data_IF_456175453810
#
_entry.id   IF_456175453810
#
_cell.length_a   1.000
_cell.length_b   1.000
_cell.length_c   1.000
_cell.angle_alpha   90.00
_cell.angle_beta   90.00
_cell.angle_gamma   90.00
#
_symmetry.space_group_name_H-M   'P 1'
#
loop_
_entity.id
_entity.type
_entity.pdbx_description
1 polymer ?
#
# COMPACT_ATOMS: atom_id res chain seq x y z
N UNK A 1 1.22 35.89 -39.08
CA UNK A 1 0.36 35.70 -39.42
C UNK A 1 0.92 33.42 -40.26
N UNK A 2 1.79 33.93 -41.31
CA UNK A 2 3.15 33.10 -41.69
C UNK A 2 3.32 32.09 -40.25
N UNK A 3 3.69 32.94 -39.59
CA UNK A 3 5.40 31.72 -38.56
C UNK A 3 4.07 30.82 -38.15
N UNK A 4 2.52 31.24 -37.89
CA UNK A 4 1.75 30.18 -37.15
C UNK A 4 0.92 29.12 -38.06
N UNK A 5 1.13 29.48 -39.04
CA UNK A 5 0.39 28.50 -39.91
C UNK A 5 2.03 27.45 -40.12
N UNK A 6 3.22 27.79 -39.89
CA UNK A 6 4.26 26.99 -40.05
C UNK A 6 4.24 25.69 -38.74
N UNK A 7 4.01 26.52 -37.54
CA UNK A 7 4.11 25.62 -36.15
C UNK A 7 2.88 24.64 -36.34
N UNK A 8 1.23 25.16 -36.61
CA UNK A 8 0.47 24.40 -37.04
C UNK A 8 0.67 23.11 -38.28
N UNK A 9 1.26 23.29 -39.18
CA UNK A 9 1.66 22.37 -39.86
C UNK A 9 2.58 21.17 -39.61
N UNK A 10 3.46 21.90 -38.71
CA UNK A 10 4.60 21.17 -38.23
C UNK A 10 3.96 20.06 -37.08
N UNK A 11 3.28 20.41 -36.29
CA UNK A 11 2.45 19.83 -35.43
C UNK A 11 1.14 18.56 -36.09
N UNK A 12 0.60 19.04 -36.52
CA UNK A 12 -0.66 17.81 -37.58
C UNK A 12 0.18 17.11 -38.38
N UNK A 13 1.59 17.46 -39.08
CA UNK A 13 2.15 16.43 -39.58
C UNK A 13 3.28 15.27 -38.37
N UNK A 14 3.61 16.09 -37.40
CA UNK A 14 4.17 15.06 -36.56
C UNK A 14 3.10 14.44 -35.94
N UNK A 15 1.83 14.70 -35.75
CA UNK A 15 0.53 14.55 -35.17
C UNK A 15 0.22 13.33 -35.96
N UNK A 16 0.12 12.78 -37.68
CA UNK A 16 -0.10 12.14 -38.88
C UNK A 16 0.84 11.13 -38.95
N UNK A 17 1.91 11.61 -38.48
CA UNK A 17 3.10 10.52 -38.43
C UNK A 17 3.44 9.45 -36.95
N UNK A 18 2.89 10.21 -36.48
CA UNK A 18 2.84 9.21 -34.95
C UNK A 18 1.60 8.11 -34.67
N UNK A 19 0.58 8.80 -35.64
CA UNK A 19 -0.86 8.18 -35.95
C UNK A 19 -0.41 7.47 -36.79
N UNK A 20 0.26 7.66 -37.93
CA UNK A 20 0.58 6.16 -39.30
C UNK A 20 1.93 4.88 -38.18
N UNK A 21 2.79 5.82 -37.65
CA UNK A 21 3.90 4.92 -36.90
C UNK A 21 3.10 3.87 -36.08
N UNK A 22 2.37 4.30 -35.07
CA UNK A 22 1.73 3.80 -34.22
C UNK A 22 0.69 2.92 -34.87
N UNK A 23 0.01 2.99 -35.70
CA UNK A 23 -1.05 1.64 -36.64
C UNK A 23 -0.01 0.43 -37.12
N UNK A 24 1.33 1.20 -37.52
CA UNK A 24 2.24 0.00 -38.24
C UNK A 24 2.76 -0.94 -37.19
N UNK A 25 2.52 -0.13 -35.51
CA UNK A 25 3.51 -0.79 -34.52
C UNK A 25 2.36 -2.21 -33.88
N UNK A 26 1.34 -1.79 -34.34
CA UNK A 26 -0.18 -2.24 -33.86
C UNK A 26 -0.34 -3.25 -34.54
N UNK A 27 -0.27 -2.98 -35.65
CA UNK A 27 -0.22 -4.72 -36.42
C UNK A 27 1.03 -5.17 -36.60
N UNK A 28 1.90 -5.16 -36.04
CA UNK A 28 3.06 -5.76 -35.41
C UNK A 28 2.69 -6.69 -34.23
N UNK A 29 1.86 -6.26 -33.97
CA UNK A 29 1.23 -7.61 -32.82
C UNK A 29 2.40 -7.41 -31.22
N UNK A 30 3.52 -6.73 -31.34
CA UNK A 30 4.44 -6.45 -30.35
C UNK A 30 4.23 -5.31 -29.28
N UNK A 31 3.39 -3.89 -29.93
CA UNK A 31 3.79 -2.77 -28.76
C UNK A 31 2.35 -2.62 -28.59
N UNK A 32 1.43 -2.45 -27.30
CA UNK A 32 0.65 -2.13 -27.20
C UNK A 32 1.11 -0.09 -26.56
N UNK A 33 -0.50 0.61 -26.94
CA UNK A 33 -0.34 1.80 -26.38
C UNK A 33 0.42 2.48 -24.77
N UNK A 34 -0.11 1.45 -24.33
CA UNK A 34 0.77 0.93 -23.12
C UNK A 34 2.34 1.17 -22.79
N UNK A 35 2.71 0.76 -23.77
CA UNK A 35 4.55 0.79 -23.68
C UNK A 35 4.87 2.23 -23.89
N UNK A 36 3.93 3.08 -24.60
CA UNK A 36 4.65 4.73 -25.44
C UNK A 36 4.04 5.75 -23.86
N UNK A 37 2.42 5.42 -23.24
CA UNK A 37 2.60 5.90 -22.46
C UNK A 37 3.17 5.58 -20.81
N UNK A 38 3.61 4.78 -20.15
CA UNK A 38 3.74 4.56 -18.90
C UNK A 38 5.05 4.94 -18.65
N UNK A 39 6.04 5.16 -19.48
CA UNK A 39 7.51 5.44 -18.74
C UNK A 39 7.15 6.65 -18.42
N UNK A 40 6.22 7.62 -19.56
CA UNK A 40 6.16 9.27 -19.25
C UNK A 40 5.66 9.89 -17.59
N UNK A 41 4.66 8.80 -17.24
CA UNK A 41 3.94 8.84 -16.18
C UNK A 41 4.31 8.72 -14.81
N UNK A 42 4.89 7.20 -15.25
CA UNK A 42 6.00 6.62 -13.96
C UNK A 42 7.07 8.08 -13.60
N UNK A 43 7.86 8.07 -14.38
CA UNK A 43 8.78 9.22 -14.70
C UNK A 43 8.53 10.43 -13.67
N UNK A 44 7.15 10.62 -13.95
CA UNK A 44 6.31 12.28 -13.35
C UNK A 44 6.15 11.84 -12.05
N UNK A 45 5.58 11.01 -11.48
CA UNK A 45 5.60 10.73 -10.42
C UNK A 45 6.85 10.11 -9.62
N UNK A 46 7.73 9.67 -9.92
CA UNK A 46 9.09 9.77 -9.45
C UNK A 46 9.89 11.37 -9.25
N UNK A 47 9.64 11.88 -10.38
CA UNK A 47 10.00 13.30 -10.00
C UNK A 47 9.31 14.28 -8.57
N UNK A 48 7.92 13.89 -9.17
CA UNK A 48 7.33 14.65 -7.80
C UNK A 48 7.56 13.73 -6.60
N UNK A 49 7.61 12.32 -6.40
CA UNK A 49 8.34 11.41 -5.22
C UNK A 49 9.50 12.50 -4.80
N UNK A 50 10.87 12.41 -5.71
CA UNK A 50 11.99 12.87 -5.24
C UNK A 50 12.17 14.53 -4.83
N UNK A 51 10.74 15.11 -4.95
CA UNK A 51 10.90 16.71 -4.78
C UNK A 51 10.30 15.90 -3.09
N UNK A 52 9.25 15.58 -2.76
CA UNK A 52 8.31 15.52 -1.44
C UNK A 52 9.36 14.90 -0.62
N UNK A 53 10.78 14.09 -0.85
CA UNK A 53 11.44 12.99 -0.28
C UNK A 53 12.66 13.98 0.34
N UNK A 54 12.82 15.42 -1.19
CA UNK A 54 13.50 16.52 -0.28
C UNK A 54 13.35 17.09 1.01
N UNK A 55 11.79 17.33 0.83
CA UNK A 55 11.16 18.74 1.71
C UNK A 55 11.32 17.69 2.87
N UNK A 56 10.80 16.11 2.95
CA UNK A 56 10.58 14.76 4.04
C UNK A 56 11.98 15.18 5.06
N UNK A 57 13.35 15.20 4.08
CA UNK A 57 14.70 15.33 4.88
C UNK A 57 14.76 16.37 5.81
N UNK A 58 13.84 17.73 6.02
CA UNK A 58 13.77 18.84 6.89
C UNK A 58 13.13 18.27 8.22
N UNK A 59 12.13 17.01 8.46
CA UNK A 59 10.77 16.56 9.04
C UNK A 59 11.85 15.75 10.16
N UNK A 60 11.70 15.86 11.12
CA UNK A 60 11.88 15.20 12.37
C UNK A 60 10.64 14.30 12.61
N UNK A 61 10.77 13.04 13.47
CA UNK A 61 10.37 11.68 13.65
C UNK A 61 8.99 12.06 14.75
N UNK A 62 9.06 13.63 15.31
CA UNK A 62 7.94 13.55 16.33
C UNK A 62 7.01 14.51 15.38
N UNK A 63 7.60 15.71 14.41
CA UNK A 63 6.45 16.33 13.42
C UNK A 63 5.58 15.38 12.50
N UNK A 64 6.30 14.02 11.96
CA UNK A 64 5.82 12.91 11.26
C UNK A 64 4.52 13.10 11.95
N UNK A 65 5.33 12.05 13.62
CA UNK A 65 3.98 11.51 14.34
C UNK A 65 2.92 12.35 14.54
N UNK A 66 3.24 13.83 14.83
CA UNK A 66 2.07 15.02 14.26
C UNK A 66 1.22 14.89 13.35
N UNK A 67 1.72 14.95 12.68
CA UNK A 67 1.25 14.72 11.21
C UNK A 67 0.21 13.26 11.09
N UNK A 68 0.75 12.73 11.28
CA UNK A 68 -0.07 11.17 11.10
C UNK A 68 -1.57 11.09 12.16
N UNK A 69 -0.90 11.81 13.18
CA UNK A 69 -2.14 11.54 13.96
C UNK A 69 -3.13 12.29 13.91
N UNK A 70 -2.89 13.62 12.90
CA UNK A 70 -4.31 14.72 12.78
C UNK A 70 -4.71 13.66 11.14
N UNK A 71 -3.74 13.23 10.69
CA UNK A 71 -4.61 12.24 9.58
C UNK A 71 -5.49 11.09 10.10
N UNK A 72 -5.63 10.59 11.52
CA UNK A 72 -6.02 9.59 12.59
C UNK A 72 -6.89 10.17 12.66
N UNK A 73 -7.07 11.57 13.22
CA UNK A 73 -8.12 12.49 13.51
C UNK A 73 -9.56 12.48 12.49
N UNK A 74 -8.87 12.66 11.55
CA UNK A 74 -9.42 13.20 10.07
C UNK A 74 -10.25 11.96 9.44
N UNK A 75 -9.93 10.59 9.52
CA UNK A 75 -10.15 9.16 9.14
C UNK A 75 -10.89 8.73 9.76
N UNK A 76 -11.04 8.80 11.70
CA UNK A 76 -11.84 8.41 12.35
C UNK A 76 -13.08 8.19 12.52
N UNK A 77 -14.45 9.68 12.09
CA UNK A 77 -15.75 9.76 12.03
C UNK A 77 -16.05 9.51 10.58
N UNK A 78 -15.24 8.93 9.52
CA UNK A 78 -15.41 8.46 8.22
C UNK A 78 -15.33 7.06 8.51
N UNK A 79 -14.64 6.05 9.26
CA UNK A 79 -14.73 4.97 9.20
C UNK A 79 -15.74 3.88 8.70
N UNK A 80 -16.97 4.25 9.21
CA UNK A 80 -17.97 3.16 8.92
C UNK A 80 -18.32 3.65 7.04
N UNK A 81 -17.89 4.95 6.48
CA UNK A 81 -18.11 4.80 5.24
C UNK A 81 -17.31 4.25 4.39
N UNK A 82 -15.81 4.45 4.59
CA UNK A 82 -14.58 3.85 4.38
C UNK A 82 -14.91 1.86 4.49
N UNK A 83 -15.13 1.44 5.33
CA UNK A 83 -16.06 0.08 5.79
C UNK A 83 -16.84 -0.70 4.98
N UNK A 84 -18.40 0.41 4.84
CA UNK A 84 -19.05 0.16 3.69
C UNK A 84 -18.92 0.55 2.13
N UNK A 85 -17.81 1.03 1.53
CA UNK A 85 -17.90 1.43 0.22
C UNK A 85 -16.65 -0.09 -0.14
N UNK A 86 -15.67 0.12 0.94
CA UNK A 86 -14.92 -1.34 0.84
C UNK A 86 -15.48 -2.53 0.45
N UNK A 87 -16.94 -2.83 1.36
CA UNK A 87 -17.60 -4.17 1.17
C UNK A 87 -18.45 -3.93 -0.55
N UNK A 88 -19.07 -2.83 -0.67
CA UNK A 88 -20.02 -2.52 -1.65
C UNK A 88 -18.79 -2.85 -3.11
N UNK A 89 -17.56 -2.40 -3.15
CA UNK A 89 -16.93 -2.20 -4.22
C UNK A 89 -16.03 -3.88 -4.44
N UNK A 90 -16.13 -4.44 -3.07
CA UNK A 90 -14.86 -5.32 -3.46
C UNK A 90 -15.90 -7.06 -3.67
N UNK A 91 -16.88 -6.65 -2.82
CA UNK A 91 -17.86 -8.04 -2.61
C UNK A 91 -17.39 -9.07 -1.42
N UNK A 92 -16.50 -8.46 -0.84
CA UNK A 92 -16.13 -9.49 0.20
C UNK A 92 -16.00 -8.77 1.50
N UNK A 93 -16.33 -9.68 2.66
CA UNK A 93 -16.36 -9.20 4.07
C UNK A 93 -17.47 -8.94 4.12
N UNK A 94 -17.58 -8.80 5.46
CA UNK A 94 -18.89 -8.10 6.69
C UNK A 94 -18.46 -6.69 7.03
N UNK A 95 -19.10 -5.55 7.10
CA UNK A 95 -19.70 -4.08 7.06
C UNK A 95 -18.96 -4.00 8.67
N UNK A 96 -19.51 -4.30 9.32
CA UNK A 96 -19.31 -4.56 11.33
C UNK A 96 -17.97 -5.38 11.27
N UNK A 97 -17.36 -6.06 10.48
CA UNK A 97 -15.90 -6.50 10.66
C UNK A 97 -15.33 -5.80 10.28
N UNK A 98 -15.51 -5.17 8.78
CA UNK A 98 -14.54 -3.90 8.41
C UNK A 98 -14.37 -2.80 9.20
N UNK A 99 -15.43 -2.21 9.65
CA UNK A 99 -15.54 -0.98 10.79
C UNK A 99 -14.58 -1.48 11.86
N UNK A 100 -14.74 -3.02 12.30
CA UNK A 100 -13.78 -2.78 13.67
C UNK A 100 -12.58 -3.07 13.11
N UNK A 101 -12.18 -3.80 11.92
CA UNK A 101 -11.12 -4.06 11.70
C UNK A 101 -10.27 -2.39 11.50
N UNK A 102 -10.58 -1.40 10.52
CA UNK A 102 -10.35 -0.15 10.34
C UNK A 102 -10.00 0.73 12.08
N UNK A 103 -10.99 0.37 12.76
CA UNK A 103 -11.28 1.43 13.74
C UNK A 103 -10.19 0.67 14.87
N UNK A 104 -9.89 -1.00 14.64
CA UNK A 104 -8.79 -1.41 15.22
C UNK A 104 -7.77 -0.82 15.19
N UNK A 105 -7.30 -0.44 13.46
CA UNK A 105 -5.64 -0.43 13.27
C UNK A 105 -5.58 1.26 13.48
N UNK A 106 -6.76 2.37 13.56
CA UNK A 106 -6.31 3.81 13.67
C UNK A 106 -6.03 3.53 15.09
N UNK A 107 -6.70 2.73 15.93
CA UNK A 107 -6.23 3.17 17.51
C UNK A 107 -4.81 2.07 17.56
N UNK A 108 -4.46 0.61 16.70
CA UNK A 108 -3.26 1.13 16.90
C UNK A 108 -2.31 1.52 16.70
N UNK A 109 -1.98 1.98 15.61
CA UNK A 109 -1.51 3.33 14.58
C UNK A 109 -1.46 4.17 15.56
N UNK A 110 -2.23 4.85 16.49
CA UNK A 110 -1.84 6.26 17.08
C UNK A 110 -1.23 5.56 18.39
N UNK A 111 -1.18 4.17 19.12
CA UNK A 111 -0.75 3.72 19.97
C UNK A 111 1.04 4.06 20.03
N UNK A 112 1.02 3.59 18.09
CA UNK A 112 2.51 3.54 17.83
C UNK A 112 3.08 4.81 18.01
N UNK A 113 2.28 5.80 17.36
CA UNK A 113 2.71 7.44 17.00
C UNK A 113 2.89 8.21 18.45
N UNK A 114 2.28 7.80 19.66
CA UNK A 114 2.45 8.12 20.86
C UNK A 114 3.99 7.47 21.60
N UNK A 115 3.95 6.03 21.07
CA UNK A 115 5.50 6.04 22.18
C UNK A 115 6.57 6.35 21.21
N UNK A 116 6.36 7.24 20.39
CA UNK A 116 8.10 7.65 19.73
C UNK A 116 9.00 8.17 20.69
N UNK A 117 9.40 7.46 21.64
CA UNK A 117 10.75 7.47 21.84
C UNK A 117 11.32 6.53 21.25
N UNK A 118 12.28 6.77 20.82
CA UNK A 118 12.99 6.07 19.82
C UNK A 118 13.87 5.15 20.42
N UNK A 119 13.13 3.58 20.34
CA UNK A 119 14.22 2.58 20.79
C UNK A 119 15.45 2.66 20.42
N UNK A 120 15.95 3.25 19.31
CA UNK A 120 17.10 3.32 18.63
C UNK A 120 18.12 4.32 19.31
N UNK A 121 17.81 5.63 19.59
CA UNK A 121 18.54 6.68 20.62
C UNK A 121 19.01 6.29 21.74
N UNK A 122 18.39 5.54 22.59
CA UNK A 122 18.92 5.27 23.95
C UNK A 122 20.07 4.06 24.00
N UNK A 123 20.25 3.64 22.84
CA UNK A 123 20.94 2.27 22.84
C UNK A 123 22.63 2.77 22.42
N UNK A 124 22.53 4.09 22.00
CA UNK A 124 24.14 4.24 21.44
C UNK A 124 24.55 5.26 22.44
N UNK A 125 24.07 5.80 23.54
CA UNK A 125 24.90 6.77 24.67
C UNK A 125 25.91 6.28 25.15
N UNK A 126 26.45 5.40 24.40
CA UNK A 126 28.09 4.73 25.08
C UNK A 126 29.06 5.50 24.02
N UNK A 127 28.99 5.49 23.20
CA UNK A 127 30.05 6.43 21.52
C UNK A 127 29.62 8.05 21.34
N UNK A 128 30.17 8.59 20.95
CA UNK A 128 29.65 9.45 20.44
C UNK A 128 29.09 9.76 19.44
N UNK A 129 28.48 9.09 19.15
CA UNK A 129 28.02 8.62 17.56
C UNK A 129 27.03 8.85 17.67
N UNK A 130 26.53 10.37 17.01
CA UNK A 130 24.26 10.13 16.71
C UNK A 130 24.18 9.73 15.43
N UNK A 131 23.44 8.57 15.62
CA UNK A 131 22.40 8.14 14.46
C UNK A 131 21.27 8.96 14.65
N UNK A 132 20.84 9.47 13.20
CA UNK A 132 19.79 10.15 12.47
C UNK A 132 18.94 9.19 11.37
N UNK A 133 17.93 8.59 11.69
CA UNK A 133 17.09 8.64 10.80
C UNK A 133 16.92 9.11 9.69
N UNK A 134 16.99 8.45 8.38
CA UNK A 134 16.88 9.53 6.84
C UNK A 134 15.81 8.43 6.13
N UNK A 135 14.75 9.24 5.36
CA UNK A 135 14.44 8.60 4.17
C UNK A 135 15.29 7.94 3.36
N UNK A 136 14.75 6.68 2.96
CA UNK A 136 15.98 5.40 2.23
C UNK A 136 15.46 5.96 0.95
N UNK A 137 14.35 6.20 0.16
CA UNK A 137 13.72 6.72 -1.20
C UNK A 137 12.51 6.54 -1.46
N UNK A 138 11.54 6.56 -2.51
CA UNK A 138 10.56 6.15 -2.62
C UNK A 138 10.10 4.65 -2.61
N UNK A 139 9.01 4.58 -2.08
CA UNK A 139 8.05 3.45 -1.50
C UNK A 139 7.31 2.90 -2.83
N UNK A 140 6.92 2.01 -3.00
CA UNK A 140 5.83 1.44 -4.20
C UNK A 140 5.11 0.25 -2.43
N UNK A 141 3.66 0.87 -2.99
CA UNK A 141 2.64 0.09 -2.30
C UNK A 141 1.54 -0.78 -3.24
N UNK A 142 1.76 -1.66 -2.56
CA UNK A 142 0.76 -3.14 -3.73
C UNK A 142 -0.57 -3.57 -2.43
N UNK A 143 -1.26 -2.57 -2.16
CA UNK A 143 -2.38 -3.64 -1.14
C UNK A 143 -3.74 -4.56 -2.30
N UNK A 144 -3.77 -5.59 -1.11
CA UNK A 144 -4.66 -6.65 -1.67
C UNK A 144 -5.97 -5.80 -2.03
N UNK A 145 -6.88 -5.94 -3.12
CA UNK A 145 -8.17 -6.26 -2.86
C UNK A 145 -8.88 -6.58 -1.72
N UNK A 146 -8.42 -7.75 -0.97
CA UNK A 146 -9.12 -8.15 -0.51
C UNK A 146 -9.38 -6.77 1.29
N UNK A 147 -8.49 -6.44 1.70
CA UNK A 147 -8.69 -5.62 2.84
C UNK A 147 -8.05 -4.20 2.24
N UNK A 148 -8.39 -3.33 0.96
CA UNK A 148 -7.95 -2.39 0.47
C UNK A 148 -8.07 -1.26 1.53
N UNK A 149 -9.37 -0.69 2.37
CA UNK A 149 -8.66 0.23 3.14
C UNK A 149 -7.81 0.27 4.29
N UNK A 150 -7.62 -1.08 4.57
CA UNK A 150 -6.46 -1.45 6.19
C UNK A 150 -5.04 -1.31 5.53
N UNK A 151 -4.86 -2.13 4.08
CA UNK A 151 -3.47 -2.17 4.13
C UNK A 151 -3.06 -0.82 3.18
N UNK A 152 -4.13 0.32 2.87
CA UNK A 152 -3.86 1.47 2.24
C UNK A 152 -3.28 2.14 3.19
N UNK A 153 -3.86 2.69 4.27
CA UNK A 153 -3.65 2.65 5.49
C UNK A 153 -2.41 2.50 6.52
N UNK A 154 -2.34 1.53 6.24
CA UNK A 154 -0.80 0.60 7.06
C UNK A 154 0.23 1.52 6.30
N UNK A 155 0.22 1.17 4.98
CA UNK A 155 1.34 1.77 4.18
C UNK A 155 1.86 3.08 4.04
N UNK A 156 0.83 3.47 4.14
CA UNK A 156 0.76 5.04 4.56
C UNK A 156 1.15 5.29 5.64
N UNK A 157 0.71 4.95 6.86
CA UNK A 157 1.19 4.84 8.03
C UNK A 157 3.07 4.86 7.85
N UNK A 158 3.70 3.78 7.66
CA UNK A 158 4.97 3.54 7.24
C UNK A 158 5.69 4.51 6.61
N UNK A 159 5.07 5.08 4.84
CA UNK A 159 5.46 6.04 4.56
C UNK A 159 5.99 7.25 5.17
N UNK A 160 4.55 8.04 5.71
CA UNK A 160 5.05 9.18 6.63
C UNK A 160 5.92 9.11 8.01
N UNK A 161 5.75 8.03 8.57
CA UNK A 161 6.57 7.67 9.84
C UNK A 161 8.53 8.09 9.78
N UNK A 162 8.20 7.00 7.86
CA UNK A 162 9.89 7.09 7.71
C UNK A 162 10.22 8.76 7.40
N UNK A 163 9.60 8.90 6.84
CA UNK A 163 9.71 9.93 5.80
C UNK A 163 9.70 10.01 4.09
N UNK A 164 9.45 8.81 3.89
CA UNK A 164 9.75 8.28 2.23
C UNK A 164 8.44 8.75 1.72
N UNK A 165 8.40 9.36 0.52
CA UNK A 165 7.24 9.12 -0.86
C UNK A 165 6.78 7.70 -1.15
N UNK A 166 5.37 7.73 -1.60
CA UNK A 166 4.80 6.32 -1.67
C UNK A 166 3.83 7.03 -2.90
N UNK A 167 4.05 5.49 -3.92
CA UNK A 167 3.23 5.34 -5.17
C UNK A 167 2.77 4.38 -4.76
N UNK A 168 1.26 4.00 -5.15
CA UNK A 168 0.41 3.31 -5.22
C UNK A 168 0.23 2.42 -6.24
N UNK A 169 0.13 1.24 -6.38
CA UNK A 169 -0.26 0.09 -7.45
C UNK A 169 -1.61 -0.38 -7.00
N UNK A 170 -2.87 0.15 -7.49
CA UNK A 170 -4.12 -0.87 -7.00
C UNK A 170 -4.65 -1.77 -7.63
N UNK A 171 -5.27 -2.30 -7.46
CA UNK A 171 -6.08 -3.62 -7.96
C UNK A 171 -7.12 -2.78 -8.69
N UNK A 172 -7.68 -3.15 -9.82
CA UNK A 172 -9.02 -2.99 -10.45
C UNK A 172 -10.06 -3.15 -9.77
N UNK A 173 -10.01 -3.94 -8.84
CA UNK A 173 -11.08 -4.96 -8.63
C UNK A 173 -11.35 -4.00 -6.72
N UNK A 174 -10.92 -3.04 -6.55
CA UNK A 174 -10.79 -2.40 -5.35
C UNK A 174 -9.84 -0.96 -5.66
N UNK A 175 -9.94 -0.44 -6.95
CA UNK A 175 -8.87 0.92 -7.24
C UNK A 175 -9.65 1.86 -6.61
N UNK A 176 -11.56 2.08 -6.35
CA UNK A 176 -12.02 3.10 -6.11
C UNK A 176 -11.95 3.67 -4.77
N UNK A 177 -11.73 2.31 -3.77
CA UNK A 177 -11.64 2.59 -2.29
C UNK A 177 -10.74 2.68 -2.06
N UNK A 178 -9.67 2.01 -2.64
CA UNK A 178 -8.37 2.29 -2.16
C UNK A 178 -7.56 3.77 -2.85
N UNK A 179 -7.68 4.38 -3.73
CA UNK A 179 -7.80 5.53 -4.42
C UNK A 179 -8.19 6.60 -3.59
N UNK A 180 -9.62 6.29 -2.92
CA UNK A 180 -10.27 7.32 -2.42
C UNK A 180 -9.36 7.52 -0.99
N UNK A 181 -9.29 6.27 -0.27
CA UNK A 181 -8.92 6.43 1.06
C UNK A 181 -7.42 7.03 0.81
N UNK A 182 -6.66 6.31 0.03
CA UNK A 182 -5.47 7.11 -0.63
C UNK A 182 -5.67 8.48 -0.64
N UNK A 183 -6.27 9.14 -1.09
CA UNK A 183 -6.75 10.86 -1.24
C UNK A 183 -6.85 10.73 0.23
N UNK A 184 -7.54 10.57 1.05
CA UNK A 184 -7.97 10.96 2.35
C UNK A 184 -6.98 11.39 2.47
N UNK A 185 -6.02 10.32 3.08
CA UNK A 185 -4.64 10.37 3.87
C UNK A 185 -3.64 11.16 3.48
N UNK A 186 -3.72 11.43 1.95
CA UNK A 186 -2.61 12.29 1.78
C UNK A 186 -3.83 14.01 1.93
N UNK A 187 -4.58 13.61 1.69
CA UNK A 187 -5.41 15.27 1.81
C UNK A 187 -5.38 15.85 3.12
N UNK A 188 -5.42 14.97 4.01
CA UNK A 188 -4.82 15.41 5.37
C UNK A 188 -3.97 15.33 5.87
N UNK A 189 -2.73 14.43 5.40
CA UNK A 189 -1.31 15.04 5.66
C UNK A 189 -0.71 15.95 5.45
N UNK A 190 -1.34 16.57 3.65
CA UNK A 190 -1.00 17.50 3.79
C UNK A 190 -1.33 18.93 4.29
N UNK A 191 -2.44 18.80 4.54
CA UNK A 191 -3.06 20.13 5.80
C UNK A 191 -2.42 20.25 7.01
N UNK A 192 -2.04 18.80 7.61
CA UNK A 192 -1.07 18.69 8.41
C UNK A 192 0.22 18.95 8.37
N UNK A 193 0.52 19.39 7.21
CA UNK A 193 2.32 19.78 6.77
C UNK A 193 3.28 18.73 6.30
N UNK A 194 2.23 17.91 5.41
CA UNK A 194 3.06 17.06 5.11
C UNK A 194 3.48 17.64 3.91
N UNK A 195 4.59 17.17 3.01
CA UNK A 195 5.18 17.68 1.61
C UNK A 195 4.03 17.24 0.88
N UNK A 196 3.76 18.03 -0.61
CA UNK A 196 2.88 17.66 -1.33
C UNK A 196 3.73 16.56 -2.42
N UNK A 197 2.61 16.17 -3.21
CA UNK A 197 2.82 14.69 -3.42
C UNK A 197 3.66 13.68 -2.74
N UNK A 198 3.41 13.57 -1.03
CA UNK A 198 3.92 12.40 0.16
C UNK A 198 3.37 10.92 -0.48
N UNK A 199 1.95 11.16 -1.05
CA UNK A 199 1.39 10.01 -1.59
C UNK A 199 1.02 10.08 -2.79
N UNK A 200 1.07 9.16 -3.69
CA UNK A 200 0.88 9.07 -5.13
C UNK A 200 0.40 7.93 -5.62
N UNK A 201 -0.93 7.71 -6.48
CA UNK A 201 -1.21 6.12 -7.23
C UNK A 201 -0.96 6.45 -8.65
N UNK A 202 -0.81 5.05 -8.75
CA UNK A 202 -0.80 4.76 -10.59
C UNK A 202 -2.68 4.51 -10.64
N UNK A 203 -3.20 5.05 -11.70
CA UNK A 203 -4.35 4.81 -12.00
C UNK A 203 -4.72 3.50 -12.88
N UNK A 204 -3.75 2.74 -13.19
CA UNK A 204 -3.36 1.94 -14.17
C UNK A 204 -2.30 0.61 -13.74
N UNK A 205 -3.16 -0.40 -13.29
CA UNK A 205 -1.97 -1.49 -12.63
C UNK A 205 -1.35 -2.83 -13.94
N UNK A 206 -0.45 -2.34 -14.82
CA UNK A 206 -0.09 -3.55 -15.24
C UNK A 206 0.97 -3.98 -15.18
N UNK A 207 1.37 -5.25 -15.04
CA UNK A 207 2.32 -6.17 -14.61
C UNK A 207 3.48 -5.60 -15.52
N UNK A 208 3.84 -4.67 -16.98
CA UNK A 208 5.06 -4.53 -17.19
C UNK A 208 5.06 -2.81 -16.20
N UNK A 209 4.64 -2.40 -16.03
CA UNK A 209 4.70 -1.36 -15.50
C UNK A 209 5.48 -1.89 -13.93
N UNK A 210 5.12 -2.85 -12.89
CA UNK A 210 5.74 -3.38 -12.05
C UNK A 210 7.15 -4.27 -12.70
N UNK A 211 7.24 -4.74 -13.84
CA UNK A 211 8.50 -5.37 -14.02
C UNK A 211 9.58 -3.94 -13.88
N UNK A 212 9.33 -2.80 -14.70
CA UNK A 212 9.71 -1.35 -14.91
C UNK A 212 10.32 -0.78 -13.24
N UNK A 213 9.56 -1.09 -12.63
CA UNK A 213 9.71 -0.02 -11.14
C UNK A 213 10.88 -1.38 -10.47
N UNK A 214 10.84 -2.86 -10.76
CA UNK A 214 12.03 -3.63 -9.87
C UNK A 214 13.31 -3.25 -10.40
N UNK A 215 13.30 -2.44 -11.76
CA UNK A 215 14.84 -2.33 -11.91
C UNK A 215 15.37 -0.45 -11.84
N UNK A 216 14.33 0.05 -11.25
CA UNK A 216 14.23 1.49 -10.85
C UNK A 216 14.97 1.51 -9.80
N UNK A 217 16.22 2.46 -9.88
CA UNK A 217 17.03 2.87 -8.86
C UNK A 217 16.53 3.99 -7.79
N UNK A 218 15.09 4.71 -8.44
CA UNK A 218 14.16 5.81 -7.54
C UNK A 218 13.70 4.74 -6.44
N UNK A 219 13.27 4.06 -6.93
CA UNK A 219 12.52 2.84 -6.07
C UNK A 219 13.36 2.17 -4.65
N UNK A 220 13.01 2.67 -3.32
CA UNK A 220 13.98 2.02 -2.82
C UNK A 220 13.36 0.68 -1.42
N UNK A 221 12.33 0.77 -1.70
CA UNK A 221 11.41 -0.09 -1.21
C UNK A 221 9.81 -0.55 -1.04
N UNK A 222 9.61 -1.47 -1.11
CA UNK A 222 8.07 -2.51 -1.17
C UNK A 222 7.13 -2.87 -0.39
N UNK A 223 6.12 -2.35 -0.23
CA UNK A 223 5.33 -2.92 0.45
C UNK A 223 3.94 -3.42 -0.04
N UNK A 224 4.20 -5.02 0.40
CA UNK A 224 3.33 -5.59 -0.35
C UNK A 224 2.32 -6.51 0.45
N UNK A 225 0.56 -6.76 -0.27
CA UNK A 225 0.48 -7.06 0.54
C UNK A 225 -0.72 -8.34 -0.11
N UNK A 226 -1.33 -9.63 0.00
CA UNK A 226 -1.71 -10.74 -0.80
C UNK A 226 -1.12 -11.03 -1.69
N UNK A 227 -1.70 -12.10 -2.41
CA UNK A 227 -1.21 -13.62 -3.33
C UNK A 227 -1.86 -13.10 -4.37
N UNK A 228 -0.71 -12.44 -5.88
CA UNK A 228 -1.60 -12.80 -6.69
C UNK A 228 -0.45 -13.55 -7.54
N UNK A 229 -0.23 -14.37 -8.37
CA UNK A 229 0.99 -15.15 -9.00
C UNK A 229 2.04 -14.26 -9.31
N UNK A 230 1.63 -13.36 -10.32
CA UNK A 230 2.24 -12.37 -10.90
C UNK A 230 2.50 -10.70 -9.88
N UNK A 231 2.34 -10.93 -8.57
CA UNK A 231 3.19 -10.52 -7.80
C UNK A 231 4.28 -11.14 -7.02
N UNK A 232 4.55 -12.40 -7.30
CA UNK A 232 5.40 -13.42 -6.59
C UNK A 232 6.48 -13.01 -7.98
N UNK A 233 6.23 -13.05 -8.59
CA UNK A 233 6.91 -12.84 -10.17
C UNK A 233 8.03 -11.33 -9.73
N UNK A 234 6.98 -10.14 -9.48
CA UNK A 234 7.63 -9.04 -9.23
C UNK A 234 8.48 -9.27 -7.82
N UNK A 235 8.24 -9.91 -6.99
CA UNK A 235 9.26 -10.28 -5.99
C UNK A 235 10.34 -10.57 -5.96
N UNK A 236 10.01 -11.86 -6.77
CA UNK A 236 11.66 -12.63 -6.92
C UNK A 236 12.40 -11.75 -7.71
N UNK A 237 12.03 -10.62 -8.55
CA UNK A 237 13.10 -9.94 -9.21
C UNK A 237 13.41 -8.31 -8.35
N UNK A 238 12.63 -7.80 -7.56
CA UNK A 238 12.85 -6.99 -6.59
C UNK A 238 14.28 -6.94 -5.74
N UNK A 239 15.51 -5.80 -5.61
CA UNK A 239 16.53 -6.26 -5.36
C UNK A 239 16.25 -5.26 -4.05
N UNK A 240 15.50 -4.33 -3.76
CA UNK A 240 15.11 -3.13 -2.73
C UNK A 240 14.70 -4.34 -1.24
N UNK A 241 14.64 -3.07 -0.58
CA UNK A 241 13.95 -3.91 0.75
C UNK A 241 12.39 -3.93 0.89
N UNK A 242 12.21 -5.05 1.39
CA UNK A 242 10.49 -5.03 1.46
C UNK A 242 9.78 -5.70 2.77
N UNK A 243 8.50 -4.92 2.86
CA UNK A 243 7.57 -5.27 3.98
C UNK A 243 6.11 -6.36 3.32
N UNK A 244 6.48 -7.47 3.61
CA UNK A 244 5.33 -8.15 3.15
C UNK A 244 4.54 -8.91 4.31
N UNK A 245 3.22 -8.74 3.27
CA UNK A 245 2.61 -9.31 4.34
C UNK A 245 1.08 -10.58 3.53
N UNK A 246 1.92 -11.54 3.27
CA UNK A 246 1.43 -12.72 2.80
C UNK A 246 0.37 -13.55 3.67
N UNK A 247 -0.97 -14.30 2.88
CA UNK A 247 -1.58 -15.43 3.45
C UNK A 247 -0.48 -16.40 4.03
N UNK A 248 -0.20 -16.84 5.50
CA UNK A 248 -0.13 -17.78 5.47
C UNK A 248 -0.49 -19.09 6.48
N UNK A 249 -0.40 -20.23 6.09
CA UNK A 249 -0.95 -21.31 6.74
C UNK A 249 -1.47 -20.85 8.46
N UNK A 250 -2.44 -20.63 9.12
CA UNK A 250 -2.26 -20.14 10.49
C UNK A 250 -2.35 -21.34 11.80
N UNK A 251 -1.58 -21.79 12.13
CA UNK A 251 -2.01 -22.91 13.22
C UNK A 251 -2.79 -22.80 14.40
N UNK A 252 -3.86 -23.51 14.74
CA UNK A 252 -4.02 -23.11 16.09
C UNK A 252 -4.14 -24.78 16.79
N UNK A 253 -3.13 -24.90 18.00
CA UNK A 253 -3.11 -26.15 18.89
C UNK A 253 -3.50 -25.92 20.02
N UNK A 254 -4.58 -26.93 20.29
CA UNK A 254 -5.15 -27.24 21.34
C UNK A 254 -4.41 -28.16 22.82
N UNK A 255 -4.15 -27.80 23.74
CA UNK A 255 -3.76 -28.84 24.61
C UNK A 255 -4.55 -29.37 24.88
N UNK A 256 -3.75 -30.62 25.74
CA UNK A 256 -5.28 -31.58 26.62
C UNK A 256 -5.67 -30.89 27.73
N UNK A 257 -5.26 -29.67 28.06
CA UNK A 257 -6.16 -29.07 29.57
C UNK A 257 -6.97 -27.70 29.12
N UNK A 258 -7.30 -27.86 27.80
CA UNK A 258 -8.01 -26.36 27.15
C UNK A 258 -9.34 -27.34 27.25
N UNK A 259 -10.43 -26.34 27.16
CA UNK A 259 -11.72 -26.67 26.67
C UNK A 259 -12.36 -26.89 25.65
N UNK A 260 -12.36 -27.65 25.56
CA UNK A 260 -12.97 -28.07 23.72
C UNK A 260 -13.46 -27.66 23.25
N UNK A 261 -14.59 -27.30 24.02
CA UNK A 261 -15.76 -26.57 23.86
C UNK A 261 -15.85 -24.55 23.55
N UNK A 262 -15.15 -24.24 24.37
CA UNK A 262 -14.62 -22.82 24.38
C UNK A 262 -13.72 -23.04 23.16
N UNK A 263 -12.58 -23.56 22.99
CA UNK A 263 -11.63 -23.53 21.76
C UNK A 263 -12.10 -23.82 20.34
N UNK A 264 -13.11 -24.70 20.68
CA UNK A 264 -13.98 -24.79 19.04
C UNK A 264 -14.89 -23.30 18.89
N UNK A 265 -15.43 -22.53 19.61
CA UNK A 265 -16.37 -21.74 19.88
C UNK A 265 -15.20 -20.59 19.12
N UNK A 266 -13.68 -19.94 19.57
CA UNK A 266 -13.40 -19.08 19.55
C UNK A 266 -12.48 -19.36 17.90
N UNK A 267 -12.09 -20.31 17.70
CA UNK A 267 -11.73 -21.21 16.41
C UNK A 267 -12.97 -21.01 15.29
N UNK A 268 -14.20 -20.93 15.23
CA UNK A 268 -15.18 -20.78 14.94
C UNK A 268 -15.22 -19.44 14.67
N UNK A 269 -15.63 -18.27 15.87
CA UNK A 269 -15.52 -16.99 15.53
C UNK A 269 -14.21 -16.31 14.86
N UNK A 270 -13.14 -16.81 15.13
CA UNK A 270 -12.07 -16.61 14.25
C UNK A 270 -12.02 -16.63 12.91
N UNK A 271 -12.61 -17.71 12.17
CA UNK A 271 -12.63 -18.09 11.50
C UNK A 271 -13.39 -17.68 10.26
N UNK A 272 -15.09 -17.33 10.68
CA UNK A 272 -15.80 -16.49 10.10
C UNK A 272 -15.56 -15.30 10.49
N UNK A 273 -14.58 -14.46 10.98
CA UNK A 273 -14.66 -13.00 10.84
C UNK A 273 -14.72 -12.62 9.50
N UNK A 274 -14.85 -11.96 9.35
CA UNK A 274 -14.87 -11.09 8.15
C UNK A 274 -15.57 -12.09 6.47
N UNK A 275 -16.16 -13.16 6.86
CA UNK A 275 -16.43 -13.96 5.48
C UNK A 275 -15.46 -15.03 5.80
N UNK A 276 -14.77 -15.29 6.34
CA UNK A 276 -13.54 -15.88 6.39
C UNK A 276 -12.29 -15.37 5.51
N UNK A 277 -12.10 -14.05 5.43
CA UNK A 277 -11.53 -13.00 4.62
C UNK A 277 -10.01 -12.57 5.26
N UNK A 278 -10.21 -12.93 6.39
CA UNK A 278 -9.31 -12.87 7.54
C UNK A 278 -7.60 -13.80 6.93
N UNK A 279 -6.38 -12.96 6.66
CA UNK A 279 -5.20 -13.59 6.28
C UNK A 279 -4.78 -14.76 8.18
N UNK A 280 -5.19 -14.50 9.26
CA UNK A 280 -4.34 -14.64 10.31
C UNK A 280 -5.69 -15.90 10.49
N UNK A 281 -6.92 -16.25 9.82
CA UNK A 281 -7.94 -17.06 10.35
C UNK A 281 -7.49 -18.59 10.23
N UNK A 282 -7.48 -19.22 11.32
CA UNK A 282 -7.23 -20.51 11.50
C UNK A 282 -6.88 -21.52 10.50
N UNK A 283 -6.51 -22.13 9.70
CA UNK A 283 -6.29 -23.55 8.74
C UNK A 283 -6.13 -24.42 8.94
N UNK A 284 -5.07 -24.50 9.95
CA UNK A 284 -4.86 -26.09 10.70
C UNK A 284 -5.22 -26.20 11.96
N UNK A 285 -5.72 -27.33 12.19
CA UNK A 285 -5.30 -27.25 13.80
C UNK A 285 -5.00 -28.92 13.90
N UNK A 286 -4.28 -28.80 15.25
CA UNK A 286 -3.69 -29.14 15.88
C UNK A 286 -4.28 -29.70 17.22
N UNK A 287 -4.49 -30.97 17.66
CA UNK A 287 -5.44 -31.18 18.32
C UNK A 287 -4.78 -32.29 19.88
N UNK A 288 -4.58 -32.35 20.99
CA UNK A 288 -3.81 -33.70 21.48
C UNK A 288 -4.62 -34.42 21.62
N UNK A 289 -4.43 -35.57 20.93
CA UNK A 289 -5.20 -37.12 20.98
C UNK A 289 -6.30 -37.49 22.03
N UNK A 290 -5.98 -36.83 23.01
CA UNK A 290 -6.90 -37.06 24.34
C UNK A 290 -8.43 -36.45 24.32
N UNK A 291 -8.46 -35.04 23.67
CA UNK A 291 -9.46 -34.63 23.63
C UNK A 291 -10.05 -34.40 22.41
N UNK A 292 -9.73 -35.21 21.14
CA UNK A 292 -10.44 -35.70 20.11
C UNK A 292 -11.59 -36.73 20.50
N UNK A 293 -12.66 -36.79 20.40
CA UNK A 293 -13.75 -37.54 20.01
C UNK A 293 -13.34 -39.18 19.10
N UNK A 294 -12.95 -40.20 19.67
CA UNK A 294 -13.02 -41.46 18.83
C UNK A 294 -14.04 -41.38 17.71
N UNK A 295 -12.80 -41.64 16.76
CA UNK A 295 -13.42 -41.65 15.02
C UNK A 295 -14.56 -42.31 15.15
#
# INVERSE_FOLDING_TARGET
FISILFFMNAYTINMAFYSALFQILLLKGNITMTDFLYPDILNEQLTYARQARAAWLWTNVAERSRIFLQVLDTLQPICASLARDSVQETGYGIFEDRMLMITRLLRDLRSCCLQTESPFSERLSCTDTHTQSQPSGTLLGIPSSIHPVTETLFAAAIAIQTGNPLIFFFSDSAFQISARTASLVRDAAIAAGAPDNCIQWLEIADDNLLEKCNHCPDISGLILSGLSANIRKVFSAFSAECILSFPQPAFCYIHYSADPTLAAGQIVLSKTFDNGMCLNGEQIICADAVILPPL
#
